data_IF_896503117585
#
_entry.id   IF_896503117585
#
_cell.length_a   1.000
_cell.length_b   1.000
_cell.length_c   1.000
_cell.angle_alpha   90.00
_cell.angle_beta   90.00
_cell.angle_gamma   90.00
#
_symmetry.space_group_name_H-M   'P 1'
#
loop_
_entity.id
_entity.type
_entity.pdbx_description
1 polymer ?
#
# COMPACT_ATOMS: atom_id res chain seq x y z
N UNK A 1 3.55 5.40 5.57
CA UNK A 1 3.05 4.89 6.94
C UNK A 1 3.51 5.33 8.56
N UNK A 2 2.94 5.67 9.39
CA UNK A 2 3.42 6.02 11.00
C UNK A 2 2.77 5.30 11.92
N UNK A 3 3.59 5.08 12.75
CA UNK A 3 3.40 4.48 14.00
C UNK A 3 2.07 5.23 15.01
N UNK A 4 0.67 4.55 14.91
CA UNK A 4 -0.35 5.01 15.43
C UNK A 4 -0.57 5.83 16.78
N UNK A 5 0.33 5.53 17.55
CA UNK A 5 0.65 5.43 19.17
C UNK A 5 1.87 6.79 19.16
N UNK A 6 3.01 6.67 18.42
CA UNK A 6 3.98 7.85 18.87
C UNK A 6 4.03 8.34 17.59
N UNK A 7 3.43 8.42 16.56
CA UNK A 7 3.73 9.55 15.32
C UNK A 7 5.08 9.07 14.52
N UNK A 8 5.80 8.28 14.97
CA UNK A 8 7.13 8.26 14.53
C UNK A 8 6.99 7.31 13.04
N UNK A 9 7.95 7.85 11.58
CA UNK A 9 7.66 7.00 10.52
C UNK A 9 7.71 5.73 10.88
N UNK A 10 7.31 4.52 10.04
CA UNK A 10 7.50 2.99 10.12
C UNK A 10 8.75 2.84 9.04
N UNK A 11 9.50 3.27 9.27
CA UNK A 11 10.87 2.77 8.28
C UNK A 11 11.24 1.84 8.25
N UNK A 12 11.33 0.61 7.34
CA UNK A 12 11.93 -0.63 6.44
C UNK A 12 10.43 -1.24 7.06
N UNK A 13 9.11 -1.14 7.22
CA UNK A 13 8.28 -1.74 6.99
C UNK A 13 7.64 -2.62 5.81
N UNK A 14 7.51 -4.14 5.87
CA UNK A 14 6.77 -4.71 4.62
C UNK A 14 5.48 -4.28 4.50
N UNK A 15 5.42 -3.63 2.82
CA UNK A 15 4.43 -3.53 2.59
C UNK A 15 3.93 -4.36 1.06
N UNK A 16 2.76 -4.72 1.19
CA UNK A 16 1.70 -5.75 0.37
C UNK A 16 0.93 -5.25 0.03
N UNK A 17 0.52 -4.62 -1.53
CA UNK A 17 -0.88 -4.33 -2.31
C UNK A 17 -0.85 -5.37 -3.25
N UNK A 18 -2.82 -5.56 -2.63
CA UNK A 18 -3.19 -5.92 -3.40
C UNK A 18 -4.61 -4.46 -4.55
N UNK A 19 -4.81 -5.35 -5.51
CA UNK A 19 -5.97 -4.21 -6.11
C UNK A 19 -7.09 -5.06 -6.73
N UNK A 20 -8.38 -4.48 -6.19
CA UNK A 20 -9.49 -5.02 -7.42
C UNK A 20 -9.62 -3.86 -8.42
N UNK A 21 -9.60 -4.84 -9.55
CA UNK A 21 -10.08 -4.11 -11.03
C UNK A 21 -11.37 -3.83 -10.59
N UNK A 22 -11.90 -3.16 -12.21
CA UNK A 22 -13.16 -2.89 -12.21
C UNK A 22 -14.26 -3.96 -12.65
N UNK A 23 -13.70 -5.31 -13.08
CA UNK A 23 -14.16 -5.92 -13.68
C UNK A 23 -14.35 -7.36 -12.20
N UNK A 24 -14.09 -6.75 -10.94
CA UNK A 24 -14.02 -7.64 -9.48
C UNK A 24 -12.75 -8.51 -9.54
N UNK A 25 -12.46 -8.46 -10.49
CA UNK A 25 -10.97 -9.70 -10.25
C UNK A 25 -10.25 -9.04 -8.82
N UNK A 26 -9.49 -9.51 -8.12
CA UNK A 26 -8.18 -9.20 -7.30
C UNK A 26 -7.18 -9.64 -7.64
N UNK A 27 -5.76 -8.87 -7.58
CA UNK A 27 -4.95 -9.44 -8.04
C UNK A 27 -3.93 -8.94 -6.86
N UNK A 28 -2.72 -9.29 -7.13
CA UNK A 28 -1.27 -8.63 -6.33
C UNK A 28 -0.84 -7.74 -7.32
N UNK A 29 -0.53 -6.37 -6.54
CA UNK A 29 -0.48 -5.25 -7.42
C UNK A 29 1.12 -5.05 -7.18
N UNK A 30 1.85 -4.99 -6.20
CA UNK A 30 3.11 -4.28 -5.83
C UNK A 30 3.49 -4.77 -4.20
N UNK A 31 4.53 -4.99 -3.69
CA UNK A 31 4.95 -4.77 -2.52
C UNK A 31 6.25 -4.46 -2.50
N UNK A 32 6.92 -4.17 -1.20
CA UNK A 32 8.05 -4.04 -1.35
C UNK A 32 8.50 -3.46 0.64
N UNK A 33 9.76 -2.54 0.43
CA UNK A 33 9.12 -1.49 2.02
C UNK A 33 9.45 -0.29 2.34
N UNK A 34 8.88 0.43 2.90
CA UNK A 34 8.86 1.88 3.40
C UNK A 34 10.19 2.72 3.20
N UNK A 35 10.36 3.34 2.92
CA UNK A 35 11.80 4.31 2.66
C UNK A 35 12.64 5.02 4.38
N UNK A 36 13.62 5.82 3.98
CA UNK A 36 13.87 6.63 5.27
C UNK A 36 12.72 7.38 6.33
N UNK A 37 11.90 8.05 5.53
CA UNK A 37 10.50 8.24 6.10
C UNK A 37 9.49 8.15 5.94
N UNK A 38 9.33 6.60 6.48
CA UNK A 38 8.49 5.65 6.32
C UNK A 38 7.39 6.00 5.70
N UNK A 39 7.66 6.10 4.35
CA UNK A 39 6.92 6.66 2.51
C UNK A 39 7.10 5.28 2.07
N UNK A 40 5.96 5.01 1.09
CA UNK A 40 5.91 3.64 0.41
C UNK A 40 4.96 4.14 -0.96
N UNK A 41 4.85 4.33 -2.41
CA UNK A 41 4.71 4.40 -3.70
C UNK A 41 3.72 3.06 -3.53
N UNK A 42 2.41 3.49 -3.32
CA UNK A 42 1.17 1.94 -3.44
C UNK A 42 0.91 1.89 -5.37
N UNK A 43 0.93 3.04 -5.65
CA UNK A 43 -0.09 3.63 -6.47
C UNK A 43 1.26 3.34 -7.79
N UNK A 44 2.16 4.11 -8.16
CA UNK A 44 2.61 3.96 -9.24
C UNK A 44 3.64 2.76 -9.91
N UNK A 45 2.78 2.45 -11.07
CA UNK A 45 3.38 1.32 -11.71
C UNK A 45 3.51 1.51 -13.06
N UNK A 46 4.98 0.84 -13.81
CA UNK A 46 5.13 0.88 -15.35
C UNK A 46 4.25 0.75 -16.35
N UNK A 47 2.75 0.23 -15.74
CA UNK A 47 1.88 -0.25 -16.59
C UNK A 47 0.91 0.43 -16.48
N UNK A 48 -0.04 0.73 -17.27
CA UNK A 48 -1.42 1.39 -17.12
C UNK A 48 -2.76 0.17 -16.50
N UNK A 49 -2.30 -0.61 -16.15
CA UNK A 49 -2.69 -0.95 -15.11
C UNK A 49 -3.91 -0.57 -13.82
N UNK A 50 -3.38 0.97 -13.39
CA UNK A 50 -3.52 1.97 -12.52
C UNK A 50 -5.25 2.37 -12.81
N UNK A 51 -5.63 2.32 -14.18
CA UNK A 51 -6.38 3.29 -15.32
C UNK A 51 -7.74 2.36 -14.59
N UNK A 52 -7.54 1.02 -14.16
CA UNK A 52 -8.81 -0.45 -14.36
C UNK A 52 -8.53 -0.30 -13.14
N UNK A 53 -8.09 -0.03 -11.95
CA UNK A 53 -8.17 -0.27 -10.16
C UNK A 53 -9.02 0.61 -9.92
N UNK A 54 -10.29 -0.33 -9.28
CA UNK A 54 -11.27 0.25 -8.20
C UNK A 54 -10.91 0.42 -6.83
N UNK A 55 -10.36 0.11 -6.40
CA UNK A 55 -9.43 -0.08 -4.96
C UNK A 55 -8.51 -0.83 -4.38
N UNK A 56 -7.68 -0.05 -3.95
CA UNK A 56 -6.88 -0.63 -3.61
C UNK A 56 -6.68 -1.57 -1.93
N UNK A 57 -6.16 -2.52 -1.61
CA UNK A 57 -5.77 -2.95 0.01
C UNK A 57 -4.47 -3.00 0.08
N UNK A 58 -3.98 -2.32 1.26
CA UNK A 58 -2.48 -2.23 1.46
C UNK A 58 -2.33 -2.97 3.01
N UNK A 59 -1.66 -4.15 2.79
CA UNK A 59 -0.96 -4.85 4.46
C UNK A 59 0.20 -4.22 4.45
N UNK A 60 0.19 -3.14 5.70
CA UNK A 60 1.32 -2.80 6.16
C UNK A 60 2.39 -3.48 7.52
N UNK A 61 2.92 -4.52 7.61
CA UNK A 61 3.63 -5.02 7.87
C UNK A 61 4.83 -4.59 8.84
N UNK A 62 4.86 -4.52 10.23
CA UNK A 62 6.57 -3.93 11.05
C UNK A 62 6.54 -4.89 12.03
N UNK A 63 7.88 -5.15 12.54
CA UNK A 63 7.87 -6.17 13.58
C UNK A 63 8.06 -5.76 14.55
N UNK A 64 7.77 -4.47 14.71
CA UNK A 64 7.94 -3.67 16.72
C UNK A 64 6.18 -3.28 16.55
N UNK A 65 5.79 -3.19 15.26
CA UNK A 65 4.34 -2.42 16.10
C UNK A 65 2.88 -3.71 15.19
N UNK A 66 3.40 -4.34 15.19
CA UNK A 66 2.42 -5.83 13.98
C UNK A 66 1.91 -4.76 12.84
N UNK A 67 0.83 -5.64 12.16
CA UNK A 67 -0.01 -5.59 10.81
C UNK A 67 -0.84 -4.37 10.98
N UNK A 68 -1.22 -3.75 10.22
CA UNK A 68 -2.74 -3.31 9.61
C UNK A 68 -2.66 -3.15 8.33
N UNK A 69 -4.05 -3.39 7.89
CA UNK A 69 -4.45 -3.37 6.45
C UNK A 69 -5.00 -1.65 6.33
N UNK A 70 -5.09 -1.36 5.20
CA UNK A 70 -5.62 0.12 5.01
C UNK A 70 -6.10 -0.33 3.40
N UNK A 71 -7.12 0.61 3.18
CA UNK A 71 -8.13 0.27 1.72
C UNK A 71 -8.66 2.24 1.47
N UNK A 72 -8.13 2.06 0.27
CA UNK A 72 -8.13 3.39 -0.44
C UNK A 72 -8.84 3.04 -1.50
N UNK A 73 -9.45 4.08 -2.51
CA UNK A 73 -9.34 4.28 -3.86
C UNK A 73 -8.50 4.69 -4.27
N UNK A 74 -8.01 4.33 -5.79
CA UNK A 74 -7.21 4.46 -7.00
C UNK A 74 -7.00 6.39 -6.65
N UNK A 75 -5.59 6.81 -6.37
CA UNK A 75 -5.55 8.77 -6.67
C UNK A 75 -5.66 8.93 -8.02
N UNK A 76 -6.29 9.71 -8.06
CA UNK A 76 -6.83 10.60 -8.84
C UNK A 76 -6.21 11.64 -9.68
N UNK A 77 -6.30 11.04 -11.14
CA UNK A 77 -5.52 11.83 -12.08
C UNK A 77 -5.70 12.80 -12.53
#
# INVERSE_FOLDING_TARGET
ASNEKTGKPAVKAYVKVYAEMDNGQVRFYKDGYTDHRGRFDYASLSTNEQDHVKKFSILVLSEKNGATIRETDPPKS
#
